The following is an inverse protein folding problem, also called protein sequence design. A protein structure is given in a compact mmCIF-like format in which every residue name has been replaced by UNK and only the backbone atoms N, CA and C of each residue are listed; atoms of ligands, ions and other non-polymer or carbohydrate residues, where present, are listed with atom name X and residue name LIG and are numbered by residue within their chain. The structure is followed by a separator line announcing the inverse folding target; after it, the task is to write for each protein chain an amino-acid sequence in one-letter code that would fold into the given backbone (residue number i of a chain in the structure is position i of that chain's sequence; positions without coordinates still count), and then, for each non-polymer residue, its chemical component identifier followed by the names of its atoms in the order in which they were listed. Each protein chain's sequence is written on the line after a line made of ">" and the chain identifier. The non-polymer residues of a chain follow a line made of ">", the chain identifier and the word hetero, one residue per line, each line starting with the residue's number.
data_IF_003826326309
#
_entry.id   IF_003826326309
#
_cell.length_a   1.000
_cell.length_b   1.000
_cell.length_c   1.000
_cell.angle_alpha   90.00
_cell.angle_beta   90.00
_cell.angle_gamma   90.00
#
_symmetry.space_group_name_H-M   'P 1'
#
loop_
_entity.id
_entity.type
_entity.pdbx_description
1 polymer ?
#
# COMPACT_ATOMS: atom_id res chain seq x y z
N UNK A 1 -27.07 -31.37 5.01
CA UNK A 1 -26.93 -32.23 3.65
C UNK A 1 -26.43 -31.14 2.80
N UNK A 2 -27.52 -30.28 2.30
CA UNK A 2 -27.93 -29.24 1.32
C UNK A 2 -26.60 -28.64 0.78
N UNK A 3 -25.60 -27.90 1.88
CA UNK A 3 -24.69 -27.03 1.47
C UNK A 3 -23.45 -27.85 0.65
N UNK A 4 -23.15 -29.21 0.78
CA UNK A 4 -22.24 -29.74 0.31
C UNK A 4 -22.59 -30.54 -1.25
N UNK A 5 -23.71 -30.94 -1.41
CA UNK A 5 -24.52 -30.69 -2.71
C UNK A 5 -24.28 -29.53 -3.49
N UNK A 6 -24.86 -28.24 -2.71
CA UNK A 6 -25.16 -26.73 -3.36
C UNK A 6 -23.00 -26.89 -3.82
N UNK A 7 -22.10 -26.80 -2.88
CA UNK A 7 -20.45 -26.54 -3.47
C UNK A 7 -20.50 -27.35 -4.90
N UNK A 8 -20.65 -29.02 -4.41
CA UNK A 8 -20.60 -29.74 -5.77
C UNK A 8 -21.10 -29.55 -6.81
N UNK A 9 -22.30 -29.00 -6.93
CA UNK A 9 -22.95 -28.43 -8.32
C UNK A 9 -22.14 -27.02 -9.01
N UNK A 10 -21.73 -26.64 -7.97
CA UNK A 10 -21.35 -25.18 -8.23
C UNK A 10 -19.62 -25.39 -8.85
N UNK A 11 -18.70 -26.65 -8.67
CA UNK A 11 -17.65 -27.38 -8.96
C UNK A 11 -17.84 -27.66 -10.28
N UNK A 12 -19.25 -28.52 -10.35
CA UNK A 12 -19.39 -28.76 -11.64
C UNK A 12 -19.76 -27.68 -12.84
N UNK A 13 -20.15 -26.96 -12.40
CA UNK A 13 -20.54 -25.72 -13.43
C UNK A 13 -19.36 -24.91 -13.92
N UNK A 14 -18.62 -24.88 -13.18
CA UNK A 14 -17.35 -24.31 -13.05
C UNK A 14 -17.36 -22.76 -12.44
N UNK A 15 -18.30 -22.50 -11.79
CA UNK A 15 -18.73 -21.50 -11.32
C UNK A 15 -17.71 -21.09 -10.30
N UNK A 16 -17.47 -20.18 -10.24
CA UNK A 16 -16.16 -19.33 -9.54
C UNK A 16 -16.85 -18.55 -8.82
N UNK A 17 -15.73 -17.64 -7.52
CA UNK A 17 -15.78 -17.18 -6.64
C UNK A 17 -16.36 -15.79 -7.06
N UNK A 18 -15.78 -15.15 -8.48
CA UNK A 18 -16.04 -13.74 -9.35
C UNK A 18 -17.11 -13.98 -9.60
N UNK A 19 -18.00 -15.34 -10.32
CA UNK A 19 -19.56 -15.62 -10.58
C UNK A 19 -20.19 -15.03 -9.45
N UNK A 20 -20.00 -15.66 -8.10
CA UNK A 20 -20.90 -15.72 -6.73
C UNK A 20 -20.98 -14.14 -6.37
N UNK A 21 -19.54 -13.48 -6.35
CA UNK A 21 -19.60 -11.85 -6.35
C UNK A 21 -20.35 -11.11 -7.28
N UNK A 22 -20.53 -11.34 -8.36
CA UNK A 22 -20.97 -10.58 -9.43
C UNK A 22 -22.84 -10.79 -9.00
N UNK A 23 -23.34 -12.28 -8.79
CA UNK A 23 -24.66 -12.44 -8.37
C UNK A 23 -24.84 -11.69 -6.98
N UNK A 24 -23.86 -11.59 -6.12
CA UNK A 24 -24.76 -10.84 -5.30
C UNK A 24 -22.97 -9.59 -4.75
N UNK A 25 -23.54 -8.76 -5.58
CA UNK A 25 -22.31 -7.26 -4.96
C UNK A 25 -22.19 -7.08 -4.19
N UNK A 26 -23.46 -6.75 -3.07
CA UNK A 26 -23.76 -6.18 -2.11
C UNK A 26 -23.21 -7.04 -0.60
N UNK A 27 -22.54 -7.84 -1.11
CA UNK A 27 -21.83 -8.34 -0.16
C UNK A 27 -20.31 -8.29 -0.10
N UNK A 28 -20.00 -8.45 1.24
CA UNK A 28 -18.30 -8.38 1.90
C UNK A 28 -17.26 -9.23 0.75
N UNK A 29 -17.79 -10.78 0.42
CA UNK A 29 -16.87 -10.80 -0.56
C UNK A 29 -17.05 -10.30 -1.95
N UNK A 30 -18.12 -10.03 -2.50
CA UNK A 30 -18.65 -10.17 -3.80
C UNK A 30 -17.80 -8.52 -4.16
N UNK A 31 -17.61 -7.38 -3.00
CA UNK A 31 -16.98 -6.67 -3.03
C UNK A 31 -15.35 -6.42 -3.37
N UNK A 32 -14.63 -6.96 -2.40
CA UNK A 32 -13.41 -7.88 -1.99
C UNK A 32 -12.60 -7.94 -3.74
N UNK A 33 -13.80 -9.11 -4.21
CA UNK A 33 -13.80 -9.34 -5.54
C UNK A 33 -13.55 -8.89 -6.79
N UNK A 34 -14.60 -7.70 -6.75
CA UNK A 34 -14.96 -6.90 -7.99
C UNK A 34 -14.02 -5.42 -7.65
N UNK A 35 -13.88 -5.30 -6.65
CA UNK A 35 -13.05 -3.77 -6.72
C UNK A 35 -11.42 -3.99 -6.77
N UNK A 36 -11.45 -2.37 -7.47
CA UNK A 36 -9.80 -2.53 -7.81
C UNK A 36 -9.21 -1.79 -6.78
N UNK A 37 -7.86 -1.55 -6.90
CA UNK A 37 -6.95 -0.44 -5.79
C UNK A 37 -7.43 0.83 -5.91
N UNK A 38 -7.63 1.53 -7.41
CA UNK A 38 -8.13 2.83 -7.66
C UNK A 38 -9.62 2.99 -6.99
N UNK A 39 -10.23 2.20 -6.38
CA UNK A 39 -11.66 2.88 -5.97
C UNK A 39 -11.56 2.61 -4.28
N UNK A 40 -10.19 2.72 -3.45
CA UNK A 40 -9.99 2.80 -2.49
C UNK A 40 -8.82 3.06 -1.72
N UNK A 41 -7.65 3.47 -2.91
CA UNK A 41 -6.62 4.03 -2.34
C UNK A 41 -6.78 5.59 -2.58
N UNK A 42 -5.54 6.52 -1.46
CA UNK A 42 -5.80 7.27 -1.16
C UNK A 42 -5.18 8.49 -2.30
N UNK A 43 -5.53 8.93 -2.97
CA UNK A 43 -5.14 9.91 -3.97
C UNK A 43 -4.57 10.87 -3.77
N UNK A 44 -4.94 12.01 -2.38
CA UNK A 44 -4.77 13.22 -2.51
C UNK A 44 -4.06 13.65 -1.19
N UNK A 45 -3.52 14.64 -0.64
CA UNK A 45 -2.56 14.81 0.31
C UNK A 45 -1.80 13.79 0.96
N UNK A 46 -1.28 13.31 -0.09
CA UNK A 46 0.06 12.51 0.52
C UNK A 46 1.13 12.61 1.07
N UNK A 47 1.16 12.24 2.27
CA UNK A 47 2.78 13.13 2.85
C UNK A 47 3.78 12.62 1.88
N UNK A 48 4.46 14.05 1.44
CA UNK A 48 5.68 13.58 0.66
C UNK A 48 6.33 14.59 1.17
N UNK A 49 8.39 14.11 1.30
CA UNK A 49 8.90 15.16 1.13
C UNK A 49 10.34 14.85 0.97
N UNK A 50 11.19 15.95 0.95
CA UNK A 50 12.27 15.89 0.38
C UNK A 50 13.43 14.73 1.00
N UNK A 51 13.93 14.29 0.57
CA UNK A 51 15.73 13.30 0.30
C UNK A 51 16.00 13.73 1.97
N UNK A 52 16.51 14.98 1.96
CA UNK A 52 17.21 15.92 3.25
C UNK A 52 15.93 16.37 4.10
N UNK A 53 14.91 15.68 4.41
CA UNK A 53 13.92 16.26 4.97
C UNK A 53 14.52 15.50 6.47
N UNK A 54 14.18 16.51 7.48
CA UNK A 54 14.92 16.78 9.11
C UNK A 54 14.06 15.31 9.94
N UNK A 55 14.94 14.96 10.84
CA UNK A 55 14.25 14.17 11.67
C UNK A 55 12.97 14.52 11.88
N UNK A 56 12.82 16.16 12.44
CA UNK A 56 11.48 16.64 13.30
C UNK A 56 10.64 16.26 12.12
N UNK A 57 10.73 17.13 10.89
CA UNK A 57 9.58 17.15 9.35
C UNK A 57 9.05 15.86 9.24
N UNK A 58 9.96 14.64 9.04
CA UNK A 58 9.47 13.64 8.58
C UNK A 58 8.77 13.35 10.03
N UNK A 59 8.37 13.41 11.45
CA UNK A 59 7.78 12.59 12.46
C UNK A 59 6.29 13.04 12.15
N UNK A 60 7.03 15.12 11.85
CA UNK A 60 5.38 15.74 11.53
C UNK A 60 4.78 15.14 10.92
N UNK A 61 5.46 14.99 9.43
CA UNK A 61 4.94 14.65 8.44
C UNK A 61 3.90 13.31 8.33
N UNK A 62 4.45 12.25 9.03
CA UNK A 62 3.89 11.06 8.92
C UNK A 62 2.74 11.29 9.80
N UNK A 63 2.63 12.19 11.04
CA UNK A 63 2.24 11.90 12.01
C UNK A 63 0.59 12.53 10.99
N UNK A 64 0.80 14.05 10.39
CA UNK A 64 0.15 15.27 9.24
C UNK A 64 -0.94 13.78 8.54
N UNK A 65 0.15 12.88 7.73
CA UNK A 65 -0.48 12.27 6.51
C UNK A 65 -1.78 11.23 7.44
N UNK A 66 -1.17 10.71 8.13
CA UNK A 66 -2.03 9.71 8.71
C UNK A 66 -2.04 8.46 8.60
N UNK A 67 -1.02 8.22 7.88
CA UNK A 67 -1.46 6.62 6.65
C UNK A 67 0.35 6.40 7.57
N UNK A 68 0.95 6.39 8.58
CA UNK A 68 1.66 5.57 9.39
C UNK A 68 3.39 5.57 8.34
N UNK A 69 2.99 6.39 6.90
CA UNK A 69 4.48 6.44 6.47
C UNK A 69 4.90 7.89 5.48
N UNK A 70 5.87 8.18 5.00
CA UNK A 70 6.23 8.82 4.16
C UNK A 70 6.60 8.77 3.01
N UNK A 71 6.53 9.58 1.47
CA UNK A 71 6.82 8.97 0.29
C UNK A 71 7.99 9.69 0.30
N UNK A 72 9.43 9.43 -0.18
CA UNK A 72 10.47 10.06 -0.22
C UNK A 72 10.20 10.48 -1.70
N UNK A 73 11.00 11.85 -2.13
CA UNK A 73 10.75 11.87 -3.85
C UNK A 73 11.84 13.14 -3.43
N UNK A 74 12.64 12.95 -5.25
CA UNK A 74 13.19 13.58 -5.56
C UNK A 74 12.77 14.18 -6.64
N UNK A 75 11.99 15.15 -7.21
CA UNK A 75 11.52 15.74 -8.37
C UNK A 75 10.58 14.91 -8.21
N UNK A 76 10.12 14.60 -9.19
CA UNK A 76 9.09 13.19 -10.00
C UNK A 76 9.24 11.87 -9.59
N UNK A 77 10.50 11.75 -9.11
CA UNK A 77 11.19 10.78 -8.57
C UNK A 77 10.69 10.00 -7.54
N UNK A 78 10.28 8.73 -7.17
CA UNK A 78 9.98 8.58 -6.01
C UNK A 78 11.33 7.36 -5.32
N UNK A 79 12.13 8.02 -4.24
CA UNK A 79 13.42 7.72 -3.75
C UNK A 79 13.74 6.30 -2.66
N UNK A 80 12.30 6.07 -1.97
CA UNK A 80 11.83 5.36 -0.88
C UNK A 80 10.83 5.81 -0.29
N UNK A 81 10.55 4.97 1.08
CA UNK A 81 9.23 5.85 1.91
C UNK A 81 10.20 5.10 3.44
N UNK A 82 9.54 6.15 4.43
CA UNK A 82 9.91 6.27 5.54
C UNK A 82 8.40 5.36 6.55
N UNK A 83 8.85 4.52 6.61
CA UNK A 83 7.51 3.86 7.88
C UNK A 83 7.86 4.82 9.75
N UNK A 84 6.53 4.71 10.31
CA UNK A 84 6.60 4.01 11.85
C UNK A 84 7.80 3.77 12.43
N UNK A 85 7.57 2.24 11.93
CA UNK A 85 8.23 1.31 12.19
C UNK A 85 9.87 1.40 12.15
N UNK A 86 10.18 2.17 10.77
CA UNK A 86 11.67 2.95 10.46
C UNK A 86 11.91 3.74 11.09
N UNK A 87 10.93 4.64 11.59
CA UNK A 87 11.89 5.78 13.30
C UNK A 87 12.20 5.44 13.78
N UNK A 88 11.07 4.21 14.64
CA UNK A 88 11.31 4.16 16.10
C UNK A 88 12.55 3.29 15.63
N UNK A 89 12.54 2.24 15.00
CA UNK A 89 14.28 1.36 14.95
C UNK A 89 15.21 2.55 14.31
N UNK A 90 15.16 3.63 13.95
CA UNK A 90 16.29 4.44 13.70
C UNK A 90 16.76 5.12 15.29
N UNK A 91 15.59 5.68 16.03
CA UNK A 91 15.46 6.27 17.65
C UNK A 91 16.24 5.42 18.63
N UNK A 92 15.78 3.71 18.39
CA UNK A 92 16.36 3.14 19.03
C UNK A 92 18.23 3.17 19.08
N UNK A 93 18.48 2.62 17.61
CA UNK A 93 19.71 2.81 17.25
C UNK A 93 20.72 3.93 17.57
N UNK A 94 20.51 5.02 17.24
CA UNK A 94 20.47 6.64 16.64
C UNK A 94 20.69 7.40 18.10
N UNK A 95 19.66 7.04 18.95
CA UNK A 95 19.53 7.78 20.44
C UNK A 95 19.26 9.16 20.11
N UNK A 96 20.56 9.75 21.26
CA UNK A 96 20.23 11.43 20.61
C UNK A 96 20.81 12.06 19.02
N UNK A 97 21.52 11.06 18.28
CA UNK A 97 21.77 11.54 16.70
C UNK A 97 21.25 11.24 16.05
N UNK A 98 19.40 10.83 16.37
CA UNK A 98 18.30 10.60 15.20
C UNK A 98 18.20 11.89 15.23
N UNK A 99 18.35 12.94 15.65
CA UNK A 99 17.35 14.37 15.34
C UNK A 99 18.84 14.97 14.66
N UNK A 100 19.77 14.44 13.98
CA UNK A 100 20.45 14.71 12.98
C UNK A 100 20.98 14.23 11.70
N UNK A 101 19.71 12.95 11.69
CA UNK A 101 19.44 12.21 10.21
C UNK A 101 18.59 13.13 9.21
N UNK A 102 18.63 12.64 8.10
CA UNK A 102 17.63 13.18 7.25
C UNK A 102 16.70 11.68 6.70
N UNK A 103 15.95 11.96 6.04
CA UNK A 103 14.76 10.86 5.46
C UNK A 103 15.23 10.21 4.83
N UNK A 104 16.27 9.99 3.53
CA UNK A 104 17.25 9.13 3.20
C UNK A 104 18.36 8.42 3.31
N UNK A 105 18.22 8.93 4.50
CA UNK A 105 19.03 7.46 5.86
C UNK A 105 18.34 6.57 6.31
N UNK A 106 17.72 6.32 6.53
CA UNK A 106 16.54 5.86 6.66
C UNK A 106 15.21 5.25 5.74
N UNK A 107 15.60 5.77 4.43
CA UNK A 107 14.52 5.43 3.71
C UNK A 107 14.66 3.74 3.46
N UNK A 108 13.27 3.10 2.65
CA UNK A 108 13.52 2.24 2.59
C UNK A 108 13.39 2.23 1.13
N UNK A 109 14.79 1.78 0.53
CA UNK A 109 14.33 2.05 -1.29
C UNK A 109 13.79 0.92 -1.85
N UNK A 110 13.03 1.61 -3.04
CA UNK A 110 12.09 0.61 -4.00
C UNK A 110 11.07 -0.51 -3.10
N UNK A 111 9.74 0.74 -2.57
CA UNK A 111 8.72 0.49 -2.57
C UNK A 111 8.09 -0.67 -3.05
N UNK A 112 7.49 -1.22 -2.92
CA UNK A 112 6.29 -2.42 -3.46
C UNK A 112 5.45 -1.69 -4.09
N UNK A 113 5.31 -1.95 -5.36
CA UNK A 113 3.94 -0.65 -6.30
C UNK A 113 3.21 -1.68 -6.78
N UNK A 114 1.63 -1.31 -6.99
CA UNK A 114 0.82 -1.57 -7.53
C UNK A 114 -0.16 -1.31 -8.19
N UNK A 115 -0.89 -0.93 -9.32
CA UNK A 115 -1.43 -0.40 -10.70
C UNK A 115 -2.98 -0.44 -9.99
N UNK A 116 -3.45 0.91 -10.63
CA UNK A 116 -4.63 1.18 -9.90
C UNK A 116 -5.70 0.37 -10.49
N UNK A 117 -5.44 -0.14 -11.43
CA UNK A 117 -6.46 -0.86 -11.87
C UNK A 117 -6.26 -2.48 -11.87
N UNK A 118 -5.33 -3.02 -10.78
CA UNK A 118 -5.37 -4.33 -10.33
C UNK A 118 -6.63 -4.46 -9.23
N UNK A 119 -6.84 -5.74 -8.90
CA UNK A 119 -7.95 -5.87 -8.01
C UNK A 119 -7.39 -5.70 -6.77
N UNK A 120 -8.31 -5.42 -5.81
CA UNK A 120 -7.96 -5.35 -4.45
C UNK A 120 -7.72 -6.85 -3.75
N UNK A 121 -8.24 -7.83 -4.29
CA UNK A 121 -7.48 -9.34 -3.52
C UNK A 121 -6.12 -9.20 -3.90
N UNK A 122 -4.98 -8.89 -5.04
CA UNK A 122 -4.00 -8.76 -5.60
C UNK A 122 -3.45 -7.88 -5.01
N UNK A 123 -3.82 -6.96 -4.10
CA UNK A 123 -3.14 -5.91 -3.31
C UNK A 123 -2.84 -6.86 -2.17
N UNK A 124 -4.15 -7.09 -1.82
CA UNK A 124 -4.24 -8.12 0.48
C UNK A 124 -2.56 -9.04 -0.33
N UNK A 125 -3.02 -9.96 -1.10
CA UNK A 125 -2.01 -10.87 -1.51
C UNK A 125 -0.51 -10.63 -1.51
N UNK A 126 -0.48 -9.61 -2.15
CA UNK A 126 0.91 -8.54 -2.38
C UNK A 126 1.15 -8.09 -0.70
N UNK A 127 0.71 -7.43 -0.18
CA UNK A 127 1.01 -7.29 1.44
C UNK A 127 1.27 -8.37 1.98
N UNK A 128 0.75 -9.13 1.64
CA UNK A 128 0.75 -10.89 2.87
C UNK A 128 1.64 -11.33 2.35
N UNK A 129 2.05 -10.98 1.26
CA UNK A 129 3.27 -12.04 0.24
C UNK A 129 5.06 -11.29 1.14
N UNK A 130 4.58 -10.37 0.82
CA UNK A 130 6.05 -9.61 0.64
C UNK A 130 6.15 -8.90 2.50
N UNK A 131 4.93 -9.17 3.46
CA UNK A 131 5.20 -8.70 4.72
C UNK A 131 5.22 -6.74 4.99
N UNK A 132 4.77 -6.34 3.84
CA UNK A 132 4.50 -5.05 3.75
C UNK A 132 3.17 -4.39 4.50
N UNK A 133 2.55 -3.60 4.96
CA UNK A 133 1.40 -2.80 5.35
C UNK A 133 0.63 -1.89 4.38
N UNK A 134 1.71 -1.55 3.57
CA UNK A 134 1.46 -0.31 2.34
C UNK A 134 1.78 -1.06 1.38
N UNK A 135 0.99 -0.41 0.01
CA UNK A 135 1.71 -0.47 -1.43
C UNK A 135 1.75 0.96 -2.12
N UNK A 136 2.65 1.61 -2.35
CA UNK A 136 2.58 2.25 -3.48
C UNK A 136 1.71 2.28 -4.52
N UNK A 137 0.99 2.90 -5.30
CA UNK A 137 0.05 2.98 -6.49
C UNK A 137 0.92 3.83 -7.51
N UNK A 138 0.82 3.36 -8.35
CA UNK A 138 1.77 3.99 -9.71
C UNK A 138 1.08 3.31 -11.12
N UNK A 139 1.41 4.26 -12.02
CA UNK A 139 0.53 3.66 -13.11
C UNK A 139 1.60 2.61 -14.18
N UNK A 140 1.18 1.87 -14.50
CA UNK A 140 2.20 0.95 -14.88
C UNK A 140 2.84 0.90 -16.38
N UNK A 141 2.86 1.97 -16.60
CA UNK A 141 3.96 2.22 -17.95
C UNK A 141 5.31 3.41 -17.20
N UNK A 142 4.97 3.91 -16.03
CA UNK A 142 6.33 4.83 -15.35
C UNK A 142 7.61 4.48 -14.76
N UNK A 143 8.31 4.75 -14.48
CA UNK A 143 9.38 5.30 -13.25
C UNK A 143 8.53 5.29 -12.58
N UNK A 144 8.65 4.76 -11.17
CA UNK A 144 7.66 5.76 -9.98
C UNK A 144 7.70 6.74 -9.85
N UNK A 145 6.60 7.28 -10.21
CA UNK A 145 6.11 8.79 -10.20
C UNK A 145 4.98 8.84 -9.64
N UNK A 146 4.79 10.32 -9.09
CA UNK A 146 3.44 10.21 -8.44
C UNK A 146 2.24 10.36 -9.48
N UNK A 147 1.25 10.18 -9.34
CA UNK A 147 0.14 10.66 -9.72
C UNK A 147 0.01 12.44 -9.46
N UNK A 148 0.06 12.98 -11.02
CA UNK A 148 -0.12 14.10 -11.06
C UNK A 148 -1.67 14.76 -10.69
#
# INVERSE_FOLDING_TARGET
>A
MGDALAVSLMQMRGFTSVDFARLHPGGSLGRRLLMTVGNVMRSHDLPVVAPDCSATDMIHAISKGGLGLIIICDGDRIEGIVTDGDVRRAMERRRAEFFNIKAADIATPNPKTISADRKLIEAEKMMTRNKVTSLLVTDAAAPVKLPT
#
